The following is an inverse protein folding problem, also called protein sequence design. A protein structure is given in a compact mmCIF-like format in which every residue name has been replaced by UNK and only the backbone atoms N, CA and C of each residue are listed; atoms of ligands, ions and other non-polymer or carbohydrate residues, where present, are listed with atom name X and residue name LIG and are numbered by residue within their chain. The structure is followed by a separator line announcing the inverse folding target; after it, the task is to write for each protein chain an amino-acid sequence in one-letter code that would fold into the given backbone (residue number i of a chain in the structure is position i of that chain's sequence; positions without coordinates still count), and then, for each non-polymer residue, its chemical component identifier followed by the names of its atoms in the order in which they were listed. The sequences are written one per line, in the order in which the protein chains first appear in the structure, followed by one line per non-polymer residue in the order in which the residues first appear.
data_IF_869553017436
#
_entry.id   IF_869553017436
#
_cell.length_a   1.000
_cell.length_b   1.000
_cell.length_c   1.000
_cell.angle_alpha   90.00
_cell.angle_beta   90.00
_cell.angle_gamma   90.00
#
_symmetry.space_group_name_H-M   'P 1'
#
loop_
_entity.id
_entity.type
_entity.pdbx_description
1 polymer ?
#
# COMPACT_ATOMS: atom_id res chain seq x y z
N UNK A 1 9.35 -29.66 -17.28
CA UNK A 1 9.44 -28.69 -16.47
C UNK A 1 7.96 -28.12 -16.19
N UNK A 2 7.73 -27.75 -14.65
CA UNK A 2 6.87 -26.96 -14.33
C UNK A 2 6.59 -25.30 -15.32
N UNK A 3 5.34 -25.14 -15.78
CA UNK A 3 5.56 -23.72 -16.05
C UNK A 3 5.33 -22.76 -14.71
N UNK A 4 6.30 -21.73 -14.28
CA UNK A 4 6.49 -20.55 -14.02
C UNK A 4 4.99 -19.91 -13.92
N UNK A 5 4.14 -19.75 -12.53
CA UNK A 5 2.90 -19.00 -12.46
C UNK A 5 3.02 -17.55 -11.58
N UNK A 6 2.45 -16.87 -12.54
CA UNK A 6 2.58 -15.26 -11.57
C UNK A 6 1.32 -14.89 -11.44
N UNK A 7 1.55 -14.45 -10.30
CA UNK A 7 -0.14 -13.44 -9.96
C UNK A 7 0.67 -12.04 -9.25
N UNK A 8 -0.13 -10.96 -10.18
CA UNK A 8 0.07 -9.53 -9.96
C UNK A 8 -1.34 -8.77 -9.52
N UNK A 9 -1.22 -7.96 -8.65
CA UNK A 9 -2.33 -7.77 -7.94
C UNK A 9 -1.67 -6.14 -7.13
N UNK A 10 -2.75 -5.13 -7.00
CA UNK A 10 -2.79 -4.08 -6.13
C UNK A 10 -4.07 -3.78 -5.49
N UNK A 11 -4.11 -3.54 -4.19
CA UNK A 11 -4.99 -3.14 -3.53
C UNK A 11 -5.03 -1.30 -2.49
N UNK A 12 -6.28 -0.72 -2.40
CA UNK A 12 -5.72 0.44 -1.21
C UNK A 12 -5.83 0.04 -0.12
N UNK A 13 -4.76 0.70 0.84
CA UNK A 13 -4.90 0.07 2.14
C UNK A 13 -4.46 1.63 2.78
N UNK A 14 -5.08 2.40 2.04
CA UNK A 14 -5.75 4.19 2.76
C UNK A 14 -6.15 3.83 3.95
N UNK A 15 -6.52 4.99 4.69
CA UNK A 15 -7.04 5.01 5.76
C UNK A 15 -7.91 6.32 6.05
N UNK A 16 -9.16 6.10 6.22
CA UNK A 16 -10.08 7.10 6.27
C UNK A 16 -9.80 8.22 7.73
N UNK A 17 -9.16 7.76 8.70
CA UNK A 17 -9.21 8.20 10.40
C UNK A 17 -8.37 9.00 10.02
N UNK A 18 -8.04 9.60 11.20
CA UNK A 18 -7.10 10.90 11.37
C UNK A 18 -5.56 9.77 11.93
N UNK A 19 -4.63 10.24 11.05
CA UNK A 19 -3.91 9.48 11.29
C UNK A 19 -1.95 10.21 11.68
N UNK A 20 -0.82 10.48 12.52
CA UNK A 20 -0.13 10.94 12.31
C UNK A 20 0.79 10.24 10.96
N UNK A 21 0.91 10.85 10.49
CA UNK A 21 1.86 10.97 9.31
C UNK A 21 3.25 10.78 9.44
N UNK A 22 4.04 9.73 9.38
CA UNK A 22 5.48 9.55 10.03
C UNK A 22 6.28 10.11 8.43
N UNK A 23 7.44 9.96 9.51
CA UNK A 23 8.54 10.86 8.69
C UNK A 23 8.84 11.99 8.71
N UNK A 24 7.90 13.06 9.35
CA UNK A 24 7.89 14.58 9.66
C UNK A 24 8.23 14.11 11.16
N UNK A 25 9.30 15.51 11.54
CA UNK A 25 9.95 15.99 12.59
C UNK A 25 8.72 16.59 13.93
N UNK A 26 7.65 17.12 12.96
CA UNK A 26 7.00 17.81 14.18
C UNK A 26 5.67 16.90 13.60
N UNK A 27 4.70 16.53 14.34
CA UNK A 27 3.41 15.60 14.28
C UNK A 27 2.65 16.23 13.52
N UNK A 28 1.84 15.89 12.59
CA UNK A 28 0.96 16.23 11.67
C UNK A 28 0.17 15.04 11.19
N UNK A 29 -1.07 15.43 11.59
CA UNK A 29 -2.46 14.73 11.55
C UNK A 29 -3.10 14.95 10.03
N UNK A 30 -3.04 13.82 9.56
CA UNK A 30 -3.97 13.60 8.27
C UNK A 30 -5.56 13.89 8.43
N UNK A 31 -6.37 14.92 7.44
CA UNK A 31 -7.45 15.16 7.45
C UNK A 31 -8.17 14.67 6.24
N UNK A 32 -7.47 13.53 5.75
CA UNK A 32 -8.14 12.95 4.42
C UNK A 32 -7.15 12.30 3.51
N UNK A 33 -7.99 12.01 2.42
CA UNK A 33 -6.80 11.49 1.29
C UNK A 33 -6.62 11.79 -0.36
N UNK A 34 -5.71 12.30 -0.07
CA UNK A 34 -5.55 13.37 -2.04
C UNK A 34 -4.84 12.40 -2.96
N UNK A 35 -4.38 11.27 -2.25
CA UNK A 35 -3.86 10.55 -3.41
C UNK A 35 -3.85 8.63 -2.62
N UNK A 36 -4.39 7.78 -3.02
CA UNK A 36 -4.67 6.68 -2.32
C UNK A 36 -2.93 5.74 -2.03
N UNK A 37 -2.59 5.12 -0.81
CA UNK A 37 -1.78 4.33 -0.59
C UNK A 37 -2.14 2.82 -0.98
N UNK A 38 -1.30 2.72 -2.18
CA UNK A 38 -1.66 1.24 -2.66
C UNK A 38 -0.31 -0.27 -2.08
N UNK A 39 -0.34 -1.10 -1.77
CA UNK A 39 0.14 -1.91 -1.84
C UNK A 39 0.03 -2.81 -2.88
N UNK A 40 1.05 -3.50 -3.80
CA UNK A 40 1.16 -3.95 -4.99
C UNK A 40 2.01 -5.61 -4.16
N UNK A 41 1.52 -6.22 -4.54
CA UNK A 41 2.07 -7.94 -4.60
C UNK A 41 2.06 -8.63 -6.08
N UNK A 42 3.30 -8.74 -6.20
CA UNK A 42 3.91 -10.07 -7.22
C UNK A 42 4.07 -11.04 -6.66
N UNK A 43 3.63 -12.26 -6.92
CA UNK A 43 3.62 -13.78 -6.46
C UNK A 43 4.05 -14.62 -7.50
N UNK A 44 5.22 -15.10 -7.52
CA UNK A 44 5.91 -16.24 -7.99
C UNK A 44 6.19 -17.74 -7.93
N UNK A 45 5.68 -18.62 -8.93
CA UNK A 45 4.97 -20.15 -8.04
C UNK A 45 5.89 -21.17 -9.61
N UNK A 46 6.43 -22.11 -9.11
CA UNK A 46 6.76 -23.30 -9.85
C UNK A 46 6.29 -24.80 -9.83
#
# INVERSE_FOLDING_TARGET
MNALKIGWSSRDVSTTKPINIPGQFAMRISRGIMDPVTVTALVIDN
#
